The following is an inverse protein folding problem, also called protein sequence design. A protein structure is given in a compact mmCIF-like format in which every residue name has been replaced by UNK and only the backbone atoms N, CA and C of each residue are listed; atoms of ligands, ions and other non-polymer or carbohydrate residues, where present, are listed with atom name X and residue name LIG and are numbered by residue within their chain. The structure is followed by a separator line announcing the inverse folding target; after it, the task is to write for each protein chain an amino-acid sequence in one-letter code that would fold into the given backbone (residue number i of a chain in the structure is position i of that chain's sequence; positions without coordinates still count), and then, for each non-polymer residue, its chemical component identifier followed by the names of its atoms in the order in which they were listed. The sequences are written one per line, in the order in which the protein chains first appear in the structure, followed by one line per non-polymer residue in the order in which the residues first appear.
data_IF_357652735970
#
_entry.id   IF_357652735970
#
_cell.length_a   1.000
_cell.length_b   1.000
_cell.length_c   1.000
_cell.angle_alpha   90.00
_cell.angle_beta   90.00
_cell.angle_gamma   90.00
#
_symmetry.space_group_name_H-M   'P 1'
#
loop_
_entity.id
_entity.type
_entity.pdbx_description
1 polymer ?
#
# COMPACT_ATOMS: atom_id res chain seq x y z
N UNK A 1 13.71 18.84 -12.92
CA UNK A 1 13.48 17.65 -12.17
C UNK A 1 15.03 17.23 -11.48
N UNK A 2 15.02 17.09 -10.01
CA UNK A 2 16.47 16.74 -9.57
C UNK A 2 16.04 15.49 -9.49
N UNK A 3 17.50 14.16 -9.69
CA UNK A 3 17.27 13.21 -9.62
C UNK A 3 16.43 12.35 -8.49
N UNK A 4 16.58 13.31 -7.07
CA UNK A 4 16.05 12.69 -5.86
C UNK A 4 14.42 13.18 -6.21
N UNK A 5 13.51 14.15 -6.62
CA UNK A 5 12.46 14.32 -6.84
C UNK A 5 11.40 13.32 -7.97
N UNK A 6 12.57 13.01 -9.15
CA UNK A 6 12.44 11.48 -9.92
C UNK A 6 12.22 10.47 -8.79
N UNK A 7 13.01 9.91 -8.42
CA UNK A 7 13.44 8.78 -7.62
C UNK A 7 11.99 8.85 -6.56
N UNK A 8 11.89 9.86 -5.98
CA UNK A 8 10.44 10.19 -5.13
C UNK A 8 8.98 9.88 -5.60
N UNK A 9 9.29 10.48 -6.83
CA UNK A 9 7.61 10.55 -7.36
C UNK A 9 7.38 8.65 -8.09
N UNK A 10 8.53 8.75 -8.37
CA UNK A 10 8.61 6.63 -8.75
C UNK A 10 8.13 5.77 -7.56
N UNK A 11 9.06 6.26 -6.25
CA UNK A 11 8.39 5.80 -5.10
C UNK A 11 6.66 5.92 -4.62
N UNK A 12 7.07 7.23 -4.59
CA UNK A 12 4.74 7.58 -4.28
C UNK A 12 4.29 6.77 -5.23
N UNK A 13 4.45 6.30 -6.30
CA UNK A 13 3.48 5.58 -7.30
C UNK A 13 3.55 4.71 -6.76
N UNK A 14 4.25 3.59 -6.30
CA UNK A 14 4.26 2.34 -5.66
C UNK A 14 3.30 2.14 -4.44
N UNK A 15 3.86 3.23 -4.17
CA UNK A 15 3.18 3.47 -2.50
C UNK A 15 1.84 3.54 -2.20
N UNK A 16 1.34 4.83 -3.40
CA UNK A 16 -0.13 5.01 -3.45
C UNK A 16 -1.18 4.71 -4.17
N UNK A 17 -0.61 4.69 -5.42
CA UNK A 17 -1.71 3.78 -6.61
C UNK A 17 -1.04 2.40 -6.66
N UNK A 18 0.25 1.83 -7.01
CA UNK A 18 0.16 0.18 -7.23
C UNK A 18 -0.32 -0.53 -6.17
N UNK A 19 0.16 -0.61 -4.63
CA UNK A 19 -0.51 -1.39 -3.77
C UNK A 19 -1.89 -1.27 -4.17
N UNK A 20 -2.76 -0.25 -4.24
CA UNK A 20 -4.19 -0.18 -4.15
C UNK A 20 -4.87 -1.03 -4.95
N UNK A 21 -4.06 -1.62 -6.33
CA UNK A 21 -4.71 -1.89 -7.76
C UNK A 21 -4.18 -3.57 -7.73
N UNK A 22 -2.70 -3.76 -7.36
CA UNK A 22 -2.33 -5.06 -7.38
C UNK A 22 -2.76 -6.08 -6.37
N UNK A 23 -3.31 -5.16 -4.96
CA UNK A 23 -3.60 -5.84 -3.63
C UNK A 23 -4.82 -6.60 -4.34
N UNK A 24 -5.84 -5.93 -4.45
CA UNK A 24 -7.36 -6.81 -4.55
C UNK A 24 -7.37 -7.68 -6.25
N UNK A 25 -6.09 -7.36 -6.93
CA UNK A 25 -5.76 -7.98 -8.54
C UNK A 25 -5.56 -9.48 -7.85
N UNK A 26 -4.33 -9.72 -6.78
CA UNK A 26 -4.27 -10.62 -6.24
C UNK A 26 -5.23 -11.49 -5.44
N UNK A 27 -5.90 -10.73 -5.04
CA UNK A 27 -7.01 -11.41 -3.71
C UNK A 27 -8.31 -11.97 -4.93
N UNK A 28 -8.69 -11.51 -6.06
CA UNK A 28 -9.72 -11.45 -6.97
C UNK A 28 -8.86 -13.22 -7.17
N UNK A 29 -8.01 -13.07 -8.01
CA UNK A 29 -7.08 -14.71 -8.52
C UNK A 29 -7.20 -15.38 -7.37
N UNK A 30 -6.71 -15.43 -5.60
CA UNK A 30 -7.08 -16.74 -5.06
C UNK A 30 -8.21 -16.54 -4.61
N UNK A 31 -9.38 -16.22 -5.09
CA UNK A 31 -10.96 -16.47 -4.34
C UNK A 31 -11.69 -17.30 -5.21
N UNK A 32 -12.49 -18.18 -4.80
CA UNK A 32 -12.85 -19.15 -5.67
C UNK A 32 -14.89 -19.04 -5.60
N UNK A 33 -15.13 -17.67 -4.60
CA UNK A 33 -16.44 -17.18 -4.57
C UNK A 33 -16.69 -16.37 -5.77
N UNK A 34 -17.95 -16.43 -6.61
CA UNK A 34 -18.10 -15.72 -7.85
C UNK A 34 -18.65 -14.46 -7.12
N UNK A 35 -19.21 -13.96 -5.78
CA UNK A 35 -19.48 -12.37 -5.51
C UNK A 35 -18.52 -11.81 -4.85
N UNK A 36 -17.61 -12.56 -4.34
CA UNK A 36 -16.40 -12.33 -3.55
C UNK A 36 -15.23 -11.56 -4.80
N UNK A 37 -15.08 -12.40 -5.78
CA UNK A 37 -14.90 -11.78 -7.12
C UNK A 37 -14.94 -10.73 -7.71
N UNK A 38 -16.19 -10.60 -8.00
CA UNK A 38 -16.81 -8.72 -7.88
C UNK A 38 -16.46 -7.94 -7.17
N UNK A 39 -16.76 -8.02 -5.79
CA UNK A 39 -16.33 -7.34 -4.91
C UNK A 39 -14.65 -7.06 -4.80
N UNK A 40 -13.31 -7.81 -5.60
CA UNK A 40 -12.30 -7.40 -5.57
C UNK A 40 -12.26 -6.12 -6.92
N UNK A 41 -12.68 -7.15 -7.76
CA UNK A 41 -13.02 -6.09 -9.34
C UNK A 41 -13.50 -4.73 -8.90
N UNK A 42 -14.58 -4.72 -8.42
CA UNK A 42 -14.74 -2.97 -7.47
C UNK A 42 -13.91 -2.41 -6.94
N UNK A 43 -13.61 -3.35 -5.71
CA UNK A 43 -12.63 -2.65 -5.23
C UNK A 43 -10.90 -2.16 -6.01
N UNK A 44 -10.52 -3.02 -7.16
CA UNK A 44 -9.62 -2.41 -7.70
C UNK A 44 -9.94 -1.58 -8.71
N UNK A 45 -11.00 -1.39 -9.21
CA UNK A 45 -11.33 -0.15 -10.16
C UNK A 45 -11.41 1.20 -8.84
N UNK A 46 -11.95 1.28 -7.84
CA UNK A 46 -12.01 2.26 -6.81
C UNK A 46 -10.44 2.58 -6.31
N UNK A 47 -9.49 1.50 -5.90
CA UNK A 47 -7.97 1.71 -5.88
C UNK A 47 -7.59 2.35 -6.97
N UNK A 48 -8.37 1.91 -8.34
CA UNK A 48 -7.28 2.77 -9.37
C UNK A 48 -7.75 4.16 -9.63
N UNK A 49 -8.85 4.15 -9.47
CA UNK A 49 -9.24 5.97 -9.29
C UNK A 49 -8.85 6.49 -8.18
N UNK A 50 -9.07 6.16 -7.00
CA UNK A 50 -8.37 6.55 -5.73
C UNK A 50 -6.93 6.56 -5.69
N UNK A 51 -6.53 5.56 -6.35
CA UNK A 51 -4.63 5.56 -6.40
C UNK A 51 -4.59 7.22 -7.66
N UNK A 52 -4.64 7.35 -8.86
CA UNK A 52 -4.65 8.33 -9.58
C UNK A 52 -4.81 9.73 -8.89
N UNK A 53 -6.25 9.29 -8.10
CA UNK A 53 -6.19 10.93 -7.50
C UNK A 53 -5.23 11.00 -6.52
N UNK A 54 -4.49 10.30 -5.98
CA UNK A 54 -3.41 10.86 -4.98
C UNK A 54 -1.92 11.22 -6.37
N UNK A 55 -2.15 10.38 -6.80
CA UNK A 55 -0.50 10.24 -7.60
C UNK A 55 -0.44 11.06 -8.85
N UNK A 56 -1.57 11.01 -9.52
CA UNK A 56 -2.17 12.38 -10.37
C UNK A 56 -1.14 13.78 -10.07
N UNK A 57 -1.79 14.52 -8.75
CA UNK A 57 -1.02 15.59 -8.46
C UNK A 57 0.52 15.91 -8.03
N UNK A 58 0.85 14.37 -7.67
CA UNK A 58 2.68 14.47 -7.11
C UNK A 58 3.43 14.32 -9.04
N UNK A 59 2.66 13.64 -9.34
CA UNK A 59 3.31 13.45 -10.80
C UNK A 59 3.03 15.18 -11.73
N UNK A 60 2.32 15.74 -12.07
CA UNK A 60 1.74 16.99 -12.47
C UNK A 60 2.90 18.20 -12.41
N UNK A 61 3.22 18.06 -10.66
CA UNK A 61 3.44 19.18 -10.36
C UNK A 61 2.86 20.26 -9.94
N UNK A 62 1.42 19.85 -10.13
CA UNK A 62 0.26 20.79 -10.20
C UNK A 62 -0.72 20.43 -9.46
N UNK A 63 -1.42 21.39 -8.93
CA UNK A 63 -2.62 21.08 -8.09
C UNK A 63 -2.33 21.41 -6.41
N UNK A 64 -3.15 20.85 -5.51
CA UNK A 64 -2.49 20.97 -4.30
C UNK A 64 -2.43 20.13 -3.47
N UNK A 65 -1.58 18.84 -4.40
CA UNK A 65 -0.80 17.92 -3.70
C UNK A 65 0.39 17.40 -4.14
N UNK A 66 1.10 18.68 -4.49
CA UNK A 66 2.15 18.41 -5.74
C UNK A 66 3.29 18.07 -4.26
N UNK A 67 4.64 17.52 -4.60
CA UNK A 67 5.74 17.10 -4.10
C UNK A 67 6.69 18.43 -3.98
N UNK A 68 7.04 19.14 -2.67
CA UNK A 68 7.19 20.60 -2.52
C UNK A 68 8.76 19.83 -2.47
N UNK A 69 9.11 18.89 -1.49
CA UNK A 69 10.53 18.35 -0.97
C UNK A 69 10.09 17.23 -0.04
N UNK A 70 11.65 16.23 -0.86
CA UNK A 70 11.67 15.02 -0.28
C UNK A 70 12.85 15.33 1.03
N UNK A 71 12.76 15.27 2.27
CA UNK A 71 14.33 15.20 3.22
C UNK A 71 14.42 13.90 4.32
N UNK A 72 14.98 13.62 4.88
CA UNK A 72 15.40 12.89 5.66
C UNK A 72 14.49 13.30 6.49
N UNK A 73 13.69 12.64 8.07
CA UNK A 73 13.20 12.90 9.03
C UNK A 73 13.63 11.91 9.91
N UNK A 74 14.29 12.12 10.71
CA UNK A 74 15.22 10.97 12.00
C UNK A 74 16.07 10.03 10.76
N UNK A 75 15.60 8.71 10.59
CA UNK A 75 16.23 7.67 9.92
C UNK A 75 15.44 7.09 8.64
N UNK A 76 13.94 7.84 8.14
CA UNK A 76 13.24 7.47 6.92
C UNK A 76 12.87 8.56 6.31
N UNK A 77 12.21 8.64 5.34
CA UNK A 77 11.84 9.20 4.51
C UNK A 77 10.95 10.23 4.26
N UNK A 78 10.90 11.35 4.31
CA UNK A 78 9.50 12.26 4.69
C UNK A 78 8.99 12.88 3.14
N UNK A 79 7.94 13.15 2.91
CA UNK A 79 7.85 13.52 1.18
C UNK A 79 6.85 14.64 1.90
N UNK A 80 7.10 15.95 1.90
CA UNK A 80 6.69 17.37 2.24
C UNK A 80 5.77 17.66 0.87
N UNK A 81 4.01 18.11 0.98
CA UNK A 81 3.58 18.11 0.07
C UNK A 81 2.38 19.52 0.26
N UNK A 82 2.02 20.15 -0.75
CA UNK A 82 1.56 21.75 -1.21
C UNK A 82 0.27 21.83 0.04
N UNK A 83 0.10 20.78 0.15
CA UNK A 83 -1.72 21.45 0.90
C UNK A 83 -1.84 20.59 1.95
N UNK A 84 -1.16 21.44 3.39
CA UNK A 84 -0.82 20.48 4.24
C UNK A 84 -2.41 20.58 5.09
N UNK A 85 -3.51 20.45 4.51
CA UNK A 85 -4.87 20.91 5.57
C UNK A 85 -4.56 19.39 5.96
N UNK A 86 -4.67 19.59 7.31
CA UNK A 86 -4.60 18.51 7.90
C UNK A 86 -6.12 17.55 8.28
N UNK A 87 -6.74 18.27 7.31
CA UNK A 87 -8.46 17.21 6.99
C UNK A 87 -8.04 16.47 6.00
N UNK A 88 -7.69 17.08 4.78
CA UNK A 88 -7.40 16.38 3.22
C UNK A 88 -6.36 15.03 3.80
N UNK A 89 -5.27 15.69 3.88
CA UNK A 89 -4.27 14.24 4.73
C UNK A 89 -4.64 13.06 5.85
N UNK A 90 -5.54 13.32 6.25
CA UNK A 90 -6.34 12.76 7.34
C UNK A 90 -7.11 11.70 6.81
N UNK A 91 -7.90 12.63 5.69
CA UNK A 91 -9.57 11.90 5.19
C UNK A 91 -8.49 11.07 3.80
N UNK A 92 -7.67 11.25 3.20
CA UNK A 92 -6.80 10.52 2.18
C UNK A 92 -6.40 9.39 3.20
N UNK A 93 -5.75 9.42 4.63
CA UNK A 93 -5.01 8.21 4.94
C UNK A 93 -6.15 7.40 6.12
N UNK A 94 -7.25 8.05 6.23
CA UNK A 94 -8.43 6.80 6.65
C UNK A 94 -8.56 6.19 5.21
N UNK A 95 -9.18 6.74 4.09
CA UNK A 95 -9.66 6.26 3.12
C UNK A 95 -9.28 5.23 2.25
N UNK A 96 -7.39 5.72 2.47
CA UNK A 96 -6.55 4.38 2.14
C UNK A 96 -6.75 3.13 3.00
N UNK A 97 -6.44 3.49 4.06
CA UNK A 97 -6.11 2.46 5.17
C UNK A 97 -7.86 1.95 5.34
N UNK A 98 -8.99 2.14 5.36
CA UNK A 98 -10.28 1.40 4.72
C UNK A 98 -10.25 0.44 3.84
N UNK A 99 -9.93 1.27 2.75
CA UNK A 99 -9.58 -0.03 1.21
C UNK A 99 -8.79 -1.11 1.50
N UNK A 100 -7.33 -0.79 2.23
CA UNK A 100 -6.74 -1.74 2.93
C UNK A 100 -7.24 -2.67 3.83
N UNK A 101 -8.12 -2.54 4.66
CA UNK A 101 -9.06 -3.39 5.84
C UNK A 101 -9.89 -4.23 4.89
N UNK A 102 -10.54 -3.44 3.76
CA UNK A 102 -11.49 -4.50 2.82
C UNK A 102 -10.83 -5.68 2.17
N UNK A 103 -8.86 -5.54 2.23
CA UNK A 103 -8.45 -6.84 1.45
C UNK A 103 -8.85 -7.86 2.38
N UNK A 104 -8.82 -8.01 3.69
CA UNK A 104 -8.96 -8.69 4.78
C UNK A 104 -10.07 -9.67 4.08
N UNK A 105 -10.83 -9.64 3.88
CA UNK A 105 -12.24 -10.26 3.48
C UNK A 105 -11.91 -11.42 2.42
N UNK A 106 -11.14 -11.64 2.07
CA UNK A 106 -10.70 -12.76 1.12
C UNK A 106 -10.85 -14.58 1.61
N UNK A 107 -11.07 -15.12 0.73
CA UNK A 107 -11.35 -16.24 1.48
C UNK A 107 -10.02 -16.87 2.21
N UNK A 108 -9.15 -16.50 1.20
CA UNK A 108 -7.81 -17.31 1.31
C UNK A 108 -6.97 -16.73 2.52
N UNK A 109 -6.95 -18.40 3.47
CA UNK A 109 -5.88 -17.89 4.79
C UNK A 109 -4.62 -17.36 4.38
N UNK A 110 -3.65 -18.12 3.59
CA UNK A 110 -2.35 -17.55 3.29
C UNK A 110 -2.17 -15.95 3.42
N UNK A 111 -3.35 -15.44 1.93
CA UNK A 111 -3.55 -13.89 1.88
C UNK A 111 -3.87 -13.13 2.73
N UNK A 112 -4.92 -13.61 3.95
CA UNK A 112 -5.25 -13.06 4.82
C UNK A 112 -4.03 -12.97 5.84
N UNK A 113 -3.54 -13.85 6.52
CA UNK A 113 -2.41 -14.07 7.16
C UNK A 113 -1.01 -12.75 6.92
N UNK A 114 -0.98 -12.83 5.62
CA UNK A 114 -0.14 -11.84 4.98
C UNK A 114 -0.51 -10.52 4.94
N UNK A 115 -1.48 -10.26 4.99
CA UNK A 115 -2.22 -8.65 4.64
C UNK A 115 -2.50 -8.30 5.81
N UNK A 116 -2.78 -9.10 7.19
CA UNK A 116 -3.00 -8.87 8.42
C UNK A 116 -1.75 -8.42 8.91
N UNK A 117 -0.80 -8.90 8.88
CA UNK A 117 0.47 -8.35 9.13
C UNK A 117 0.96 -7.06 8.41
N UNK A 118 0.73 -6.92 7.09
CA UNK A 118 0.94 -5.48 6.70
C UNK A 118 0.59 -4.32 7.21
N UNK A 119 -0.77 -4.82 7.29
CA UNK A 119 -1.60 -3.78 8.24
C UNK A 119 -1.34 -3.67 9.61
N UNK A 120 -1.33 -4.42 10.36
CA UNK A 120 -0.56 -4.61 11.52
C UNK A 120 0.46 -3.55 11.91
N UNK A 121 1.92 -4.17 10.83
CA UNK A 121 3.08 -3.11 11.01
C UNK A 121 2.59 -2.13 10.17
N UNK A 122 1.44 -1.89 9.35
CA UNK A 122 1.23 -0.40 8.92
C UNK A 122 0.65 0.24 10.15
N UNK A 123 -0.21 -0.31 10.72
CA UNK A 123 -0.85 0.41 12.01
C UNK A 123 0.43 0.54 13.35
N UNK A 124 0.82 0.22 13.30
CA UNK A 124 2.11 0.24 14.45
C UNK A 124 3.07 1.54 14.07
N UNK A 125 3.17 1.52 12.70
CA UNK A 125 4.23 2.49 12.60
C UNK A 125 3.73 3.82 11.92
N UNK A 126 1.71 4.03 12.28
CA UNK A 126 1.19 4.96 12.33
C UNK A 126 1.26 5.51 13.38
N UNK A 127 1.21 4.98 14.50
CA UNK A 127 1.41 4.90 15.44
C UNK A 127 3.15 5.71 16.44
N UNK A 128 4.01 4.97 16.06
CA UNK A 128 5.34 5.55 16.41
C UNK A 128 5.98 6.70 15.32
N UNK A 129 5.66 6.53 13.91
CA UNK A 129 6.49 7.28 12.91
C UNK A 129 5.04 7.90 11.97
N UNK A 130 4.19 9.00 11.95
CA UNK A 130 3.05 9.58 10.93
C UNK A 130 3.99 9.72 10.41
N UNK A 131 5.25 10.35 10.09
CA UNK A 131 5.57 11.65 9.12
C UNK A 131 7.01 10.77 8.24
N UNK A 132 6.92 9.08 8.65
CA UNK A 132 7.63 8.13 7.65
C UNK A 132 6.82 7.20 7.53
N UNK A 133 5.47 7.16 7.96
CA UNK A 133 4.73 6.11 7.87
C UNK A 133 4.63 5.60 6.12
N UNK A 134 4.82 6.08 4.91
CA UNK A 134 4.65 5.78 3.95
C UNK A 134 5.95 4.85 3.22
N UNK A 135 7.19 5.63 3.94
CA UNK A 135 8.32 4.89 3.51
C UNK A 135 8.75 3.59 4.43
N UNK A 136 8.27 3.55 5.85
CA UNK A 136 8.71 2.38 6.77
C UNK A 136 7.53 1.62 6.58
N UNK A 137 5.96 1.86 6.18
CA UNK A 137 5.14 0.86 5.94
C UNK A 137 5.31 -0.42 4.26
N UNK A 138 5.81 0.40 3.38
CA UNK A 138 6.37 -0.22 2.47
C UNK A 138 7.66 -1.06 2.82
N UNK A 139 8.68 -0.93 3.77
CA UNK A 139 9.60 -1.37 3.64
C UNK A 139 9.30 -2.87 4.82
N UNK A 140 8.40 -2.89 5.81
CA UNK A 140 7.82 -4.15 6.14
C UNK A 140 7.30 -4.83 5.71
N UNK A 141 6.36 -4.14 4.72
CA UNK A 141 5.34 -4.82 3.51
C UNK A 141 6.95 -5.53 2.58
N UNK A 142 7.89 -5.18 1.87
CA UNK A 142 8.78 -5.96 1.22
C UNK A 142 9.74 -6.69 2.26
N UNK A 143 9.61 -7.08 3.78
CA UNK A 143 9.45 -7.82 4.77
C UNK A 143 8.67 -8.85 4.85
N UNK A 144 7.78 -8.65 5.11
CA UNK A 144 6.29 -9.71 4.80
C UNK A 144 6.51 -10.12 3.55
N UNK A 145 6.46 -9.89 2.52
CA UNK A 145 7.12 -10.67 1.21
C UNK A 145 8.15 -11.53 1.37
N UNK A 146 8.60 -11.59 1.92
CA UNK A 146 10.12 -12.87 2.11
C UNK A 146 9.31 -13.40 3.20
N UNK A 147 8.71 -13.42 3.90
CA UNK A 147 7.93 -14.14 4.99
C UNK A 147 6.91 -15.41 4.01
N UNK A 148 6.45 -14.55 3.51
CA UNK A 148 5.48 -15.45 2.21
C UNK A 148 6.28 -16.56 1.84
N UNK A 149 7.13 -16.22 1.34
CA UNK A 149 8.07 -16.87 0.38
C UNK A 149 8.54 -17.58 0.98
N UNK A 150 8.74 -18.00 2.37
CA UNK A 150 9.59 -19.11 3.18
C UNK A 150 8.21 -19.88 3.44
N UNK A 151 7.19 -19.22 4.04
CA UNK A 151 6.05 -20.40 3.94
C UNK A 151 5.67 -20.77 2.83
N UNK A 152 5.36 -20.28 1.66
CA UNK A 152 5.05 -21.06 0.62
C UNK A 152 5.84 -22.36 0.34
N UNK A 153 7.42 -22.15 0.08
CA UNK A 153 8.36 -22.85 -0.28
C UNK A 153 8.30 -24.08 1.06
N UNK A 154 7.75 -23.63 2.38
CA UNK A 154 7.83 -24.86 3.61
C UNK A 154 6.33 -25.49 2.98
N UNK A 155 5.51 -24.94 2.94
CA UNK A 155 4.27 -25.77 2.50
C UNK A 155 4.42 -26.77 1.50
N UNK A 156 5.11 -25.68 0.16
CA UNK A 156 5.47 -27.09 -1.42
C UNK A 156 6.55 -28.43 -0.82
N UNK A 157 7.25 -27.87 -0.14
CA UNK A 157 7.96 -28.71 0.59
C UNK A 157 7.36 -30.17 1.35
N UNK A 158 6.91 -29.79 2.04
CA UNK A 158 5.79 -30.64 3.32
C UNK A 158 4.70 -31.52 2.00
N UNK A 159 4.36 -31.02 1.02
CA UNK A 159 3.27 -31.61 0.31
C UNK A 159 3.95 -32.47 -0.97
N UNK A 160 5.39 -32.58 -1.10
CA UNK A 160 6.07 -33.72 -1.95
C UNK A 160 6.57 -34.35 -1.08
N UNK A 161 6.99 -34.41 0.20
CA UNK A 161 7.40 -35.29 0.55
C UNK A 161 6.49 -36.54 1.41
N UNK A 162 4.91 -36.13 0.91
CA UNK A 162 3.65 -36.73 1.53
C UNK A 162 3.30 -37.28 0.19
#
# INVERSE_FOLDING_TARGET
MSLTAASSIFYLFFALFFWLVWIPIVAFSLETKKWKRIFFIILTIIGFIFGLYLWIPILLETGPRHLIKTSVCGHSLCYITSDYSLFAITTGHIIYSLLGFLFLLSSNRIFIKFWALVMALGVIVYFTQRETWVSTWCFFAAISTLWIYFLLTNDYKAKINK
#
